data_IF_997944741756
#
_entry.id   IF_997944741756
#
_cell.length_a   1.000
_cell.length_b   1.000
_cell.length_c   1.000
_cell.angle_alpha   90.00
_cell.angle_beta   90.00
_cell.angle_gamma   90.00
#
_symmetry.space_group_name_H-M   'P 1'
#
loop_
_entity.id
_entity.type
_entity.pdbx_description
1 polymer ?
#
# COMPACT_ATOMS: atom_id res chain seq x y z
N UNK A 1 8.42 -4.36 5.77
CA UNK A 1 7.95 -2.94 4.48
C UNK A 1 9.05 -3.07 3.59
N UNK A 2 9.31 -3.03 2.49
CA UNK A 2 10.22 -3.02 1.26
C UNK A 2 10.09 -1.19 0.82
N UNK A 3 11.23 -0.88 1.24
CA UNK A 3 11.86 0.58 0.53
C UNK A 3 11.82 0.46 -0.48
N UNK A 4 12.60 -0.33 -1.36
CA UNK A 4 13.23 -0.62 -3.05
C UNK A 4 11.55 -0.62 -3.93
N UNK A 5 10.62 -1.70 -3.11
CA UNK A 5 9.52 -1.37 -4.06
C UNK A 5 8.74 -0.23 -4.16
N UNK A 6 8.23 0.57 -2.90
CA UNK A 6 8.03 1.84 -2.86
C UNK A 6 8.95 2.84 -3.76
N UNK A 7 10.45 2.56 -3.64
CA UNK A 7 11.06 3.30 -4.20
C UNK A 7 10.96 3.60 -5.80
N UNK A 8 10.83 2.27 -6.28
CA UNK A 8 10.39 1.66 -7.73
C UNK A 8 8.82 2.75 -8.36
N UNK A 9 8.34 2.05 -7.67
CA UNK A 9 6.83 2.62 -7.81
C UNK A 9 6.80 3.81 -7.91
N UNK A 10 6.90 4.61 -7.25
CA UNK A 10 6.96 6.33 -7.17
C UNK A 10 7.61 6.87 -7.93
N UNK A 11 8.81 6.32 -8.28
CA UNK A 11 9.22 6.80 -9.68
C UNK A 11 8.92 6.59 -10.57
N UNK A 12 7.97 5.63 -10.78
CA UNK A 12 7.13 4.77 -12.19
C UNK A 12 5.73 5.64 -12.31
N UNK A 13 4.96 5.80 -11.23
CA UNK A 13 4.06 6.15 -11.15
C UNK A 13 4.04 7.87 -10.47
N UNK A 14 4.71 9.20 -11.54
CA UNK A 14 4.97 10.54 -11.33
C UNK A 14 3.56 11.12 -11.10
N UNK A 15 2.58 10.73 -11.08
CA UNK A 15 0.90 11.06 -10.83
C UNK A 15 0.35 11.06 -9.84
N UNK A 16 1.02 9.83 -9.23
CA UNK A 16 0.15 9.40 -7.82
C UNK A 16 1.10 9.58 -7.04
N UNK A 17 0.49 9.77 -5.34
CA UNK A 17 0.62 9.99 -4.36
C UNK A 17 0.68 8.80 -2.98
N UNK A 18 2.03 8.61 -2.61
CA UNK A 18 1.78 7.64 -1.92
C UNK A 18 1.62 8.00 -0.39
N UNK A 19 1.07 8.18 0.30
CA UNK A 19 0.86 8.12 1.91
C UNK A 19 1.35 7.47 2.69
N UNK A 20 2.01 7.40 3.25
CA UNK A 20 2.70 6.57 4.58
C UNK A 20 2.30 7.02 5.86
N UNK A 21 1.23 6.28 6.58
CA UNK A 21 0.87 6.53 7.83
C UNK A 21 1.19 5.03 9.05
N UNK A 22 1.75 5.85 10.33
CA UNK A 22 2.05 5.11 10.89
C UNK A 22 3.26 4.92 11.51
N UNK A 23 3.50 4.32 12.68
CA UNK A 23 5.10 4.47 13.06
C UNK A 23 6.07 3.16 12.78
N UNK A 24 6.82 3.80 11.90
CA UNK A 24 8.05 2.74 11.41
C UNK A 24 8.95 2.62 12.38
N UNK A 25 9.52 1.75 12.48
CA UNK A 25 10.50 1.37 13.32
C UNK A 25 11.94 1.67 12.30
N UNK A 26 11.57 1.60 10.76
CA UNK A 26 12.54 1.53 9.63
C UNK A 26 13.14 2.67 8.76
N UNK A 27 14.34 3.21 8.66
CA UNK A 27 14.40 4.36 8.57
C UNK A 27 14.11 4.92 7.19
N UNK A 28 13.03 5.99 6.96
CA UNK A 28 12.29 6.13 6.32
C UNK A 28 13.18 7.26 4.99
N UNK A 29 14.35 7.33 5.64
CA UNK A 29 15.57 8.65 4.64
C UNK A 29 15.77 8.27 3.23
N UNK A 30 15.49 7.32 3.03
CA UNK A 30 15.50 6.60 1.16
C UNK A 30 14.52 7.06 0.60
N UNK A 31 13.43 7.78 1.27
CA UNK A 31 12.24 8.21 0.55
C UNK A 31 12.44 10.18 0.41
N UNK A 32 13.63 10.29 1.23
CA UNK A 32 13.57 11.78 1.07
C UNK A 32 13.98 12.12 -0.12
N UNK A 33 13.63 13.27 -1.14
CA UNK A 33 13.28 13.91 -2.15
C UNK A 33 12.79 13.10 -2.99
N UNK A 34 11.80 11.90 -2.92
CA UNK A 34 10.89 11.78 -3.66
C UNK A 34 9.29 12.59 -3.31
N UNK A 35 9.29 13.46 -4.91
CA UNK A 35 8.55 14.31 -4.73
C UNK A 35 6.45 13.68 -4.50
N UNK A 36 6.71 12.79 -4.52
CA UNK A 36 5.29 12.02 -4.40
C UNK A 36 5.09 10.57 -3.56
N UNK A 37 6.34 10.89 -2.26
CA UNK A 37 5.99 9.94 -1.32
C UNK A 37 5.92 10.84 -0.46
N UNK A 38 4.82 10.97 0.69
CA UNK A 38 3.93 11.69 1.68
C UNK A 38 4.24 10.94 2.91
N UNK A 39 5.46 11.06 4.04
CA UNK A 39 5.29 10.58 5.12
C UNK A 39 4.56 11.45 6.37
N UNK A 40 3.68 10.79 6.66
CA UNK A 40 2.62 11.61 7.74
C UNK A 40 2.47 11.12 8.78
N UNK A 41 3.76 10.07 9.01
CA UNK A 41 3.95 9.84 10.55
C UNK A 41 2.58 9.15 11.44
N UNK A 42 2.61 8.76 12.42
CA UNK A 42 1.68 8.29 13.37
C UNK A 42 0.45 9.16 13.78
N UNK A 43 -0.52 8.69 13.01
CA UNK A 43 -2.04 9.00 13.41
C UNK A 43 -2.89 8.66 14.54
N UNK A 44 -3.72 9.69 14.98
CA UNK A 44 -4.73 9.00 16.09
C UNK A 44 -6.06 7.76 15.00
N UNK A 45 -6.06 7.06 16.09
CA UNK A 45 -7.16 5.37 15.00
C UNK A 45 -8.41 6.64 14.49
N UNK A 46 -8.96 7.43 15.36
CA UNK A 46 -9.98 8.23 15.10
C UNK A 46 -9.22 8.99 13.79
N UNK A 47 -8.53 9.51 13.35
CA UNK A 47 -7.89 9.87 12.14
C UNK A 47 -8.08 9.16 10.85
N UNK A 48 -7.58 7.76 11.24
CA UNK A 48 -7.82 6.72 10.26
C UNK A 48 -8.48 6.57 9.25
N UNK A 49 -10.07 6.55 9.53
CA UNK A 49 -11.10 6.05 8.65
C UNK A 49 -11.07 7.78 7.48
N UNK A 50 -10.49 8.68 7.68
CA UNK A 50 -10.82 10.21 6.94
C UNK A 50 -9.51 9.98 5.67
N UNK A 51 -8.63 8.95 6.08
CA UNK A 51 -7.09 8.93 5.01
C UNK A 51 -8.04 7.62 4.52
N UNK A 52 -8.88 6.84 4.79
CA UNK A 52 -9.54 5.46 4.13
C UNK A 52 -10.10 5.80 3.12
N UNK A 53 -11.26 6.53 3.70
CA UNK A 53 -12.19 7.07 3.11
C UNK A 53 -11.54 8.44 1.74
N UNK A 54 -10.39 8.62 1.88
CA UNK A 54 -10.03 9.49 0.44
C UNK A 54 -8.91 8.99 -0.27
N UNK A 55 -8.82 7.54 0.23
CA UNK A 55 -7.63 6.85 -0.87
C UNK A 55 -8.58 6.31 -2.00
N UNK A 56 -7.70 5.69 -3.08
CA UNK A 56 -8.19 5.11 -4.30
C UNK A 56 -7.58 3.70 -4.20
N UNK A 57 -6.65 3.51 -3.56
CA UNK A 57 -6.30 2.16 -2.87
C UNK A 57 -5.58 1.88 -1.86
N UNK A 58 -5.80 0.45 -1.31
CA UNK A 58 -4.71 0.33 -0.49
C UNK A 58 -3.81 -0.41 -0.55
N UNK A 59 -2.78 0.12 -0.68
CA UNK A 59 -1.14 -1.14 -0.98
C UNK A 59 -0.55 -1.73 0.14
N UNK A 60 0.20 -2.90 0.33
CA UNK A 60 0.66 -3.81 1.02
C UNK A 60 1.91 -4.14 0.38
N UNK A 61 3.23 -2.90 0.54
CA UNK A 61 4.41 -3.48 0.27
C UNK A 61 5.35 -4.81 1.17
N UNK A 62 5.05 -5.63 1.67
CA UNK A 62 5.86 -5.82 2.19
C UNK A 62 6.65 -6.94 1.78
N UNK A 63 7.94 -7.07 2.24
CA UNK A 63 9.36 -7.46 2.07
C UNK A 63 9.24 -9.04 2.38
N UNK A 64 9.03 -10.11 1.13
CA UNK A 64 9.49 -10.83 1.56
C UNK A 64 10.51 -11.54 2.70
N UNK A 65 10.25 -11.73 3.85
CA UNK A 65 11.22 -12.47 4.71
C UNK A 65 10.25 -13.16 5.88
N UNK A 66 10.75 -13.99 6.29
CA UNK A 66 10.57 -15.18 7.42
C UNK A 66 9.34 -14.71 8.57
N UNK A 67 9.35 -13.08 8.99
CA UNK A 67 8.75 -12.97 9.59
C UNK A 67 7.62 -12.29 8.90
N UNK A 68 7.30 -12.23 8.08
CA UNK A 68 5.79 -11.66 7.06
C UNK A 68 4.97 -12.81 6.83
N UNK A 69 5.66 -13.81 6.85
CA UNK A 69 4.86 -15.21 6.18
C UNK A 69 3.88 -16.01 6.92
N UNK A 70 4.48 -15.50 8.69
CA UNK A 70 3.85 -15.60 10.08
C UNK A 70 2.35 -14.33 10.88
N UNK A 71 2.26 -13.17 10.23
CA UNK A 71 1.94 -12.16 10.31
C UNK A 71 0.37 -11.84 9.73
N UNK A 72 -0.55 -12.21 10.75
CA UNK A 72 -2.16 -11.57 10.21
C UNK A 72 -2.18 -10.86 9.77
N UNK A 73 -2.47 -10.68 8.25
CA UNK A 73 -3.05 -9.32 7.48
C UNK A 73 -4.36 -8.01 8.01
N UNK A 74 -3.45 -7.65 9.17
CA UNK A 74 -5.09 -6.84 9.70
C UNK A 74 -5.53 -5.82 8.77
N UNK A 75 -3.72 -4.97 8.17
CA UNK A 75 -4.16 -4.10 7.23
C UNK A 75 -4.72 -4.26 6.09
N UNK A 76 -5.04 -5.14 5.50
CA UNK A 76 -6.02 -5.96 4.62
C UNK A 76 -7.21 -5.62 4.95
N UNK A 77 -7.60 -6.42 6.04
CA UNK A 77 -9.05 -6.39 6.41
C UNK A 77 -9.40 -5.06 6.40
N UNK A 78 -8.87 -3.71 7.09
CA UNK A 78 -8.86 -2.38 7.44
C UNK A 78 -9.58 -1.90 6.00
N UNK A 79 -8.72 -2.10 4.94
CA UNK A 79 -9.03 -1.49 3.63
C UNK A 79 -10.16 -2.24 2.94
N UNK A 80 -10.54 -3.16 3.28
CA UNK A 80 -11.53 -4.56 2.41
C UNK A 80 -13.20 -3.70 3.56
N UNK A 81 -12.64 -3.66 4.43
CA UNK A 81 -13.69 -2.79 5.53
C UNK A 81 -13.94 -1.70 5.40
N UNK A 82 -13.50 -0.28 4.28
CA UNK A 82 -13.47 0.63 3.68
C UNK A 82 -14.05 0.49 2.24
N UNK A 83 -14.04 -0.58 1.86
CA UNK A 83 -14.56 -0.85 0.39
C UNK A 83 -12.85 -0.31 -0.58
N UNK A 84 -11.94 -0.22 -0.33
CA UNK A 84 -10.71 -0.33 -1.02
C UNK A 84 -10.35 -1.30 -1.68
N UNK A 85 -10.21 -1.36 -3.06
CA UNK A 85 -9.13 -2.09 -4.04
C UNK A 85 -7.80 -2.18 -2.97
N UNK A 86 -7.24 -3.53 -2.99
CA UNK A 86 -6.22 -3.76 -2.19
C UNK A 86 -4.97 -4.32 -2.59
N UNK A 87 -4.00 -4.33 -3.14
CA UNK A 87 -2.95 -4.80 -3.66
C UNK A 87 -2.04 -5.04 -2.51
N UNK A 88 -1.43 -6.14 -2.83
CA UNK A 88 -0.11 -6.87 -1.73
C UNK A 88 0.61 -7.09 -2.55
N UNK A 89 2.01 -7.48 -1.70
CA UNK A 89 3.27 -8.54 -1.83
C UNK A 89 2.28 -9.70 -1.28
N UNK A 90 2.57 -11.20 -2.09
CA UNK A 90 2.15 -12.37 -1.83
C UNK A 90 2.95 -12.36 -0.63
N UNK A 91 2.03 -13.31 0.26
CA UNK A 91 2.69 -14.62 1.44
C UNK A 91 2.05 -15.27 2.06
N UNK A 92 2.55 -16.61 2.57
CA UNK A 92 1.44 -17.78 3.00
C UNK A 92 -0.11 -17.09 3.55
N UNK A 93 0.03 -16.66 4.43
CA UNK A 93 -1.45 -16.47 4.99
C UNK A 93 -2.52 -16.08 4.04
N UNK A 94 -1.98 -14.97 2.98
CA UNK A 94 -2.85 -14.59 2.18
C UNK A 94 -3.05 -15.61 0.85
N UNK A 95 -2.09 -16.44 1.10
CA UNK A 95 -2.74 -17.69 -0.10
C UNK A 95 -3.28 -18.87 0.19
N UNK A 96 -3.16 -18.73 1.77
CA UNK A 96 -4.64 -19.54 2.30
C UNK A 96 -5.91 -19.08 2.25
N UNK A 97 -6.19 -17.75 2.60
CA UNK A 97 -7.29 -17.09 2.76
C UNK A 97 -7.93 -16.36 1.51
N UNK A 98 -7.28 -16.29 0.60
CA UNK A 98 -7.64 -16.06 -0.65
C UNK A 98 -8.32 -15.08 -0.78
N UNK A 99 -8.13 -13.58 -0.80
CA UNK A 99 -8.96 -12.81 -0.21
C UNK A 99 -9.38 -12.11 -1.37
N UNK A 100 -10.35 -11.09 -1.74
CA UNK A 100 -10.40 -10.64 -3.17
C UNK A 100 -9.52 -9.06 -3.40
N UNK A 101 -7.82 -9.64 -2.76
CA UNK A 101 -6.89 -8.53 -2.85
C UNK A 101 -6.02 -9.40 -4.80
N UNK A 102 -5.45 -8.17 -5.05
CA UNK A 102 -4.55 -8.48 -6.13
C UNK A 102 -3.26 -8.95 -5.37
N UNK A 103 -2.58 -9.92 -5.34
CA UNK A 103 -1.35 -10.62 -4.98
C UNK A 103 -0.43 -10.44 -5.75
N UNK A 104 0.60 -9.98 -5.87
CA UNK A 104 1.69 -9.57 -6.73
C UNK A 104 2.92 -10.14 -6.17
N UNK A 105 3.61 -11.22 -7.20
CA UNK A 105 4.79 -11.73 -7.00
C UNK A 105 5.95 -11.28 -7.04
N UNK A 106 5.85 -10.17 -7.73
CA UNK A 106 7.60 -8.82 -7.49
C UNK A 106 6.84 -7.70 -8.17
N UNK A 107 8.12 -6.92 -8.32
CA UNK A 107 7.96 -5.26 -8.50
C UNK A 107 6.99 -5.18 -9.66
N UNK A 108 7.27 -5.79 -10.48
CA UNK A 108 6.70 -5.64 -12.06
C UNK A 108 5.36 -5.81 -11.96
N UNK A 109 4.93 -6.92 -11.67
CA UNK A 109 3.43 -7.53 -11.26
C UNK A 109 3.13 -6.57 -10.35
N UNK A 110 3.54 -5.83 -9.23
CA UNK A 110 3.02 -5.02 -8.30
C UNK A 110 2.61 -3.68 -9.13
N UNK A 111 3.64 -3.47 -10.25
CA UNK A 111 3.25 -1.69 -10.70
C UNK A 111 2.16 -2.23 -12.05
N UNK A 112 1.86 -3.12 -12.62
CA UNK A 112 0.68 -3.55 -13.52
C UNK A 112 -0.46 -3.58 -12.68
N UNK A 113 -0.51 -4.21 -11.36
CA UNK A 113 -1.62 -4.23 -10.64
C UNK A 113 -2.03 -2.83 -10.41
N UNK A 114 -0.90 -1.76 -10.21
CA UNK A 114 -1.53 -0.43 -9.36
C UNK A 114 -2.02 0.82 -10.98
N UNK A 115 -1.35 0.13 -12.23
CA UNK A 115 -1.82 0.72 -13.57
C UNK A 115 -2.94 0.37 -13.90
N UNK A 116 -3.38 -1.03 -13.80
CA UNK A 116 -4.58 -1.08 -14.17
C UNK A 116 -5.75 -0.89 -12.91
N UNK A 117 -5.44 -0.75 -11.63
CA UNK A 117 -6.56 -0.54 -10.81
C UNK A 117 -6.80 1.12 -11.40
N UNK A 118 -6.06 1.73 -11.19
CA UNK A 118 -5.68 3.21 -11.34
C UNK A 118 -6.77 3.48 -12.46
N UNK A 119 -6.80 3.21 -13.81
CA UNK A 119 -7.40 3.10 -14.99
C UNK A 119 -8.85 3.03 -14.88
N UNK A 120 -9.51 1.86 -13.53
CA UNK A 120 -10.90 1.47 -13.47
C UNK A 120 -11.38 1.66 -12.24
N UNK A 121 -10.77 2.61 -11.35
CA UNK A 121 -11.28 3.51 -10.65
C UNK A 121 -12.26 4.46 -10.91
N UNK A 122 -13.21 4.59 -10.48
CA UNK A 122 -14.48 5.27 -11.27
C UNK A 122 -15.49 6.57 -10.51
N UNK A 123 -14.70 6.47 -9.13
CA UNK A 123 -15.39 7.32 -8.18
C UNK A 123 -14.44 8.61 -7.57
N UNK A 124 -13.02 8.03 -7.49
CA UNK A 124 -12.07 9.20 -6.84
C UNK A 124 -10.56 8.52 -7.66
N UNK A 125 -10.89 10.10 -8.03
CA UNK A 125 -9.60 10.50 -9.63
C UNK A 125 -8.15 11.33 -8.80
N UNK A 126 -8.00 10.86 -7.08
CA UNK A 126 -6.92 11.73 -6.63
C UNK A 126 -5.71 11.30 -6.63
N UNK A 127 -5.74 10.01 -7.50
CA UNK A 127 -4.45 9.10 -7.50
C UNK A 127 -3.71 9.07 -5.98
N UNK A 128 -4.18 8.83 -5.36
CA UNK A 128 -4.27 8.56 -3.24
C UNK A 128 -3.87 6.92 -3.14
N UNK A 129 -2.49 6.30 -3.03
CA UNK A 129 -2.04 5.55 -2.60
C UNK A 129 -2.11 5.12 -1.27
N UNK A 130 -2.58 4.60 -0.09
CA UNK A 130 -2.51 4.43 1.51
C UNK A 130 -1.93 3.21 1.31
N UNK A 131 -1.04 3.86 2.92
CA UNK A 131 0.27 2.75 2.91
C UNK A 131 0.25 2.83 4.60
N UNK A 132 0.35 1.95 5.03
CA UNK A 132 0.58 2.05 6.80
C UNK A 132 1.37 1.16 7.05
N UNK A 133 2.37 1.82 7.47
CA UNK A 133 3.58 1.48 7.99
C UNK A 133 3.89 0.73 9.21
#
# INVERSE_FOLDING_TARGET
FDLDLLSFLAKKLNNVSFFLIGSSRINLNPFKGIPNIYILGRKNFKELPKYLWNADIGIIPFKREAVVETISPIKLYEYMACGLPVISTEWEELKVIKPPALLAKNKDEFLLFLAETLKHSPDKTNNQLLLYI
#
